data_IF_820446349038
#
_entry.id   IF_820446349038
#
_cell.length_a   1.000
_cell.length_b   1.000
_cell.length_c   1.000
_cell.angle_alpha   90.00
_cell.angle_beta   90.00
_cell.angle_gamma   90.00
#
_symmetry.space_group_name_H-M   'P 1'
#
loop_
_entity.id
_entity.type
_entity.pdbx_description
1 polymer ?
#
# COMPACT_ATOMS: atom_id res chain seq x y z
N UNK A 1 -7.47 -16.12 -32.01
CA UNK A 1 -8.15 -14.38 -31.72
C UNK A 1 -9.97 -14.65 -31.65
N UNK A 2 -9.75 -14.50 -30.39
CA UNK A 2 -11.16 -14.26 -29.75
C UNK A 2 -11.79 -12.96 -30.20
N UNK A 3 -13.40 -13.36 -30.92
CA UNK A 3 -13.99 -12.25 -31.47
C UNK A 3 -14.38 -11.78 -30.44
N UNK A 4 -14.92 -10.02 -30.89
CA UNK A 4 -15.64 -9.43 -29.89
C UNK A 4 -16.47 -9.88 -29.22
N UNK A 5 -17.27 -11.00 -29.86
CA UNK A 5 -18.86 -11.20 -29.27
C UNK A 5 -18.02 -12.28 -28.06
N UNK A 6 -17.01 -13.06 -28.05
CA UNK A 6 -16.27 -13.88 -26.92
C UNK A 6 -15.38 -13.06 -25.87
N UNK A 7 -15.69 -12.09 -26.22
CA UNK A 7 -14.90 -11.08 -24.54
C UNK A 7 -15.92 -10.23 -24.40
N UNK A 8 -17.43 -10.31 -24.73
CA UNK A 8 -18.59 -10.01 -24.17
C UNK A 8 -18.84 -10.88 -23.13
N UNK A 9 -18.81 -12.24 -23.91
CA UNK A 9 -19.49 -13.48 -23.06
C UNK A 9 -18.74 -14.08 -21.86
N UNK A 10 -17.13 -13.63 -22.10
CA UNK A 10 -16.40 -14.21 -20.85
C UNK A 10 -16.36 -12.91 -19.61
N UNK A 11 -16.49 -11.37 -20.23
CA UNK A 11 -16.86 -10.21 -19.49
C UNK A 11 -17.98 -10.82 -18.56
N UNK A 12 -19.39 -10.99 -19.23
CA UNK A 12 -20.35 -11.25 -18.34
C UNK A 12 -20.04 -12.78 -17.69
N UNK A 13 -19.45 -13.55 -17.88
CA UNK A 13 -19.02 -14.89 -16.70
C UNK A 13 -18.46 -14.31 -15.86
N UNK A 14 -17.26 -13.45 -15.72
CA UNK A 14 -16.55 -13.10 -14.69
C UNK A 14 -16.76 -11.61 -14.41
N UNK A 15 -18.10 -11.32 -14.63
CA UNK A 15 -18.89 -9.83 -13.76
C UNK A 15 -20.09 -9.39 -13.98
N UNK A 16 -20.40 -10.83 -13.31
CA UNK A 16 -21.99 -10.73 -13.22
C UNK A 16 -22.71 -9.76 -12.80
N UNK A 17 -22.28 -8.77 -12.04
CA UNK A 17 -22.99 -7.42 -11.77
C UNK A 17 -22.66 -6.01 -12.67
N UNK A 18 -22.38 -6.43 -13.92
CA UNK A 18 -22.23 -5.56 -15.06
C UNK A 18 -23.62 -5.62 -15.60
N UNK A 19 -23.91 -4.50 -15.89
CA UNK A 19 -25.66 -4.50 -16.56
C UNK A 19 -25.26 -4.59 -18.27
N UNK A 20 -25.61 -5.41 -18.97
CA UNK A 20 -26.06 -5.81 -20.00
C UNK A 20 -26.81 -4.60 -20.88
N UNK A 21 -25.70 -3.84 -21.60
CA UNK A 21 -26.44 -2.60 -22.14
C UNK A 21 -25.59 -1.35 -22.73
N UNK A 22 -24.12 -1.42 -21.52
CA UNK A 22 -23.61 -0.27 -22.02
C UNK A 22 -21.89 -1.08 -22.83
N UNK A 23 -22.07 -1.63 -24.38
CA UNK A 23 -21.16 -1.55 -25.14
C UNK A 23 -21.24 -0.44 -26.08
N UNK A 24 -20.99 0.38 -25.95
CA UNK A 24 -21.27 1.58 -26.49
C UNK A 24 -19.28 2.25 -25.96
N UNK A 25 -18.35 2.09 -26.98
CA UNK A 25 -17.13 2.63 -26.98
C UNK A 25 -16.18 2.06 -26.41
N UNK A 26 -15.67 1.77 -27.20
CA UNK A 26 -14.04 0.77 -26.68
C UNK A 26 -13.12 2.38 -26.30
N UNK A 27 -12.96 2.33 -24.92
CA UNK A 27 -12.23 3.36 -24.31
C UNK A 27 -11.04 2.38 -23.37
N UNK A 28 -10.43 1.50 -23.08
CA UNK A 28 -10.08 0.57 -22.25
C UNK A 28 -8.88 1.15 -22.60
N UNK A 29 -8.03 2.78 -22.90
CA UNK A 29 -6.79 3.10 -22.47
C UNK A 29 -7.03 3.55 -20.97
N UNK A 30 -6.12 3.96 -20.47
CA UNK A 30 -5.73 4.37 -19.22
C UNK A 30 -7.23 4.93 -18.34
N UNK A 31 -7.68 4.05 -16.97
CA UNK A 31 -6.74 4.58 -16.08
C UNK A 31 -7.41 3.12 -14.99
N UNK A 32 -6.78 2.25 -14.17
CA UNK A 32 -6.36 1.92 -12.96
C UNK A 32 -5.96 2.65 -12.46
N UNK A 33 -6.94 4.13 -11.90
CA UNK A 33 -6.77 4.67 -10.69
C UNK A 33 -7.05 3.86 -9.80
N UNK A 34 -5.54 3.55 -9.73
CA UNK A 34 -5.16 3.30 -7.98
C UNK A 34 -5.71 4.52 -7.27
N UNK A 35 -6.85 4.66 -7.15
CA UNK A 35 -7.16 5.46 -5.71
C UNK A 35 -6.63 5.02 -4.72
N UNK A 36 -5.38 4.89 -4.46
CA UNK A 36 -4.18 5.34 -3.59
C UNK A 36 -5.15 6.71 -2.88
N UNK A 37 -6.11 6.68 -2.31
CA UNK A 37 -6.31 7.40 -1.09
C UNK A 37 -5.11 7.87 -0.55
N UNK A 38 -4.46 9.24 -1.07
CA UNK A 38 -2.95 9.82 -0.33
C UNK A 38 -3.11 10.22 0.72
N UNK A 39 -2.87 8.77 1.52
CA UNK A 39 -2.82 8.90 3.52
C UNK A 39 -2.16 9.67 3.81
N UNK A 40 -1.26 10.22 2.90
CA UNK A 40 -0.60 11.15 2.79
C UNK A 40 -0.56 12.79 2.85
N UNK A 41 -1.56 12.78 2.41
CA UNK A 41 -2.48 14.46 2.05
C UNK A 41 -3.21 14.82 3.58
N UNK A 42 -3.59 13.69 4.28
CA UNK A 42 -4.48 13.89 5.42
C UNK A 42 -3.33 14.27 6.82
N UNK A 43 -1.87 13.98 6.62
CA UNK A 43 -0.88 14.69 7.78
C UNK A 43 0.00 15.91 6.99
N UNK A 44 -0.05 16.63 8.46
CA UNK A 44 1.12 18.20 7.96
C UNK A 44 2.49 17.31 7.41
N UNK A 45 2.03 17.97 5.83
CA UNK A 45 3.56 17.65 5.47
C UNK A 45 4.87 17.50 5.83
N UNK A 46 5.43 18.79 6.86
CA UNK A 46 6.58 18.38 7.64
C UNK A 46 6.86 17.53 8.73
N UNK A 47 5.76 17.30 9.41
CA UNK A 47 5.60 16.16 10.66
C UNK A 47 5.37 14.43 9.09
N UNK A 48 4.83 14.72 8.33
CA UNK A 48 4.90 13.35 7.32
C UNK A 48 6.24 12.92 6.68
N UNK A 49 6.99 13.85 6.37
CA UNK A 49 8.44 14.31 6.05
C UNK A 49 9.31 13.47 6.89
N UNK A 50 9.08 13.94 8.47
CA UNK A 50 10.29 13.31 8.74
C UNK A 50 9.89 11.77 9.66
N UNK A 51 8.45 11.63 9.15
CA UNK A 51 7.76 9.85 9.71
C UNK A 51 8.54 9.54 8.83
N UNK A 52 8.44 9.55 7.30
CA UNK A 52 9.18 9.41 6.40
C UNK A 52 10.42 8.55 6.57
N UNK A 53 11.43 9.66 6.78
CA UNK A 53 12.89 9.14 7.25
C UNK A 53 13.16 8.85 8.51
N UNK A 54 12.20 8.90 9.33
CA UNK A 54 12.58 7.59 10.47
C UNK A 54 11.95 6.60 10.20
N UNK A 55 11.11 6.07 9.34
CA UNK A 55 10.82 4.82 8.24
C UNK A 55 11.82 3.94 7.38
N UNK A 56 12.27 5.27 6.84
CA UNK A 56 14.12 5.08 5.83
C UNK A 56 14.70 4.67 6.75
N UNK A 57 15.25 5.42 7.53
CA UNK A 57 16.47 4.78 8.42
C UNK A 57 15.96 3.70 9.67
N UNK A 58 14.51 3.27 9.74
CA UNK A 58 14.47 2.10 10.23
C UNK A 58 14.67 0.55 9.30
N UNK A 59 14.22 1.18 8.09
CA UNK A 59 14.92 -0.74 6.94
C UNK A 59 16.07 -0.04 6.88
N UNK A 60 16.93 0.98 6.72
CA UNK A 60 18.14 0.78 6.75
C UNK A 60 18.91 -0.05 7.50
N UNK A 61 18.36 0.47 8.80
CA UNK A 61 18.91 -0.23 10.11
C UNK A 61 18.39 -2.00 10.20
N UNK A 62 16.99 -1.93 9.66
CA UNK A 62 16.72 -3.85 9.52
C UNK A 62 17.52 -4.26 8.36
N UNK A 63 17.68 -3.70 7.45
CA UNK A 63 18.35 -4.37 5.82
C UNK A 63 20.20 -4.69 6.64
N UNK A 64 20.89 -4.09 7.72
CA UNK A 64 21.77 -4.16 7.99
C UNK A 64 21.90 -5.14 9.00
N UNK A 65 20.73 -5.65 9.46
CA UNK A 65 20.51 -6.55 10.65
C UNK A 65 20.71 -5.99 11.94
N UNK A 66 20.74 -4.92 12.15
CA UNK A 66 20.52 -4.20 13.41
C UNK A 66 19.06 -4.02 13.77
N UNK A 67 18.19 -4.61 13.96
CA UNK A 67 16.29 -4.86 14.16
C UNK A 67 16.28 -3.77 15.36
N UNK A 68 17.37 -4.04 16.37
CA UNK A 68 17.11 -2.99 17.72
C UNK A 68 16.90 -1.89 17.55
N UNK A 69 17.67 -1.02 16.74
CA UNK A 69 17.76 0.56 16.22
C UNK A 69 16.26 0.34 14.88
N UNK A 70 15.90 -0.30 14.18
CA UNK A 70 15.04 -0.58 13.35
C UNK A 70 13.51 -0.49 13.77
N UNK A 71 13.34 -1.03 15.11
CA UNK A 71 12.64 -1.01 16.30
C UNK A 71 12.13 0.43 16.47
N UNK A 72 13.23 0.96 17.31
CA UNK A 72 13.23 2.33 17.82
C UNK A 72 12.55 3.54 16.65
N UNK A 73 13.14 3.55 15.54
CA UNK A 73 13.40 4.13 14.48
C UNK A 73 11.60 4.04 14.07
N UNK A 74 11.35 3.12 14.17
CA UNK A 74 9.26 2.95 13.53
C UNK A 74 9.50 3.42 14.26
N UNK A 75 9.16 2.76 16.23
CA UNK A 75 8.83 3.68 17.51
C UNK A 75 8.85 5.13 17.39
N UNK A 76 9.53 5.91 17.27
CA UNK A 76 9.72 7.06 16.97
C UNK A 76 8.66 7.61 15.74
N UNK A 77 8.57 7.04 14.74
CA UNK A 77 7.63 7.13 13.56
C UNK A 77 6.39 7.49 14.18
N UNK A 78 6.13 6.77 14.76
CA UNK A 78 4.75 6.00 15.40
C UNK A 78 4.34 7.14 16.18
N UNK A 79 4.97 7.59 17.24
CA UNK A 79 4.80 8.52 18.57
C UNK A 79 5.05 9.88 17.55
N UNK A 80 5.52 10.26 16.47
CA UNK A 80 5.46 11.84 15.23
C UNK A 80 3.99 11.30 14.67
N UNK A 81 3.48 10.28 14.20
CA UNK A 81 1.85 10.40 12.94
C UNK A 81 1.74 8.72 13.74
N UNK A 82 0.95 8.99 15.00
CA UNK A 82 0.38 7.32 15.39
C UNK A 82 -1.15 6.78 14.51
N UNK A 83 -1.48 7.66 13.65
CA UNK A 83 -2.42 7.67 12.62
C UNK A 83 -2.21 6.68 11.50
N UNK A 84 -1.01 7.15 11.06
CA UNK A 84 0.02 6.43 9.83
C UNK A 84 0.33 5.02 9.93
N UNK A 85 -0.40 4.22 8.85
CA UNK A 85 -0.34 2.72 8.98
C UNK A 85 0.97 2.17 8.65
N UNK A 86 1.75 2.68 7.78
CA UNK A 86 3.43 2.82 7.51
C UNK A 86 4.21 2.14 8.19
N UNK A 87 4.52 3.16 9.31
CA UNK A 87 5.49 2.65 10.85
C UNK A 87 5.00 1.90 11.14
N UNK A 88 3.51 1.58 11.55
CA UNK A 88 3.33 0.18 12.45
C UNK A 88 4.06 -1.53 11.25
N UNK A 89 3.43 -1.10 10.24
CA UNK A 89 3.48 -2.41 8.99
C UNK A 89 4.85 -2.89 9.28
N UNK A 90 6.06 -1.58 9.06
CA UNK A 90 7.29 -1.58 9.44
C UNK A 90 8.43 -2.51 10.18
N UNK A 91 7.52 -2.15 11.36
CA UNK A 91 7.56 -1.86 12.89
C UNK A 91 7.41 -3.70 12.78
N UNK A 92 6.23 -3.93 12.51
CA UNK A 92 5.44 -5.68 12.30
C UNK A 92 7.06 -6.76 11.62
N UNK A 93 6.96 -6.29 10.27
CA UNK A 93 7.80 -6.67 9.57
C UNK A 93 9.46 -7.05 10.12
N UNK A 94 9.99 -5.90 10.88
CA UNK A 94 11.19 -5.93 11.88
C UNK A 94 10.93 -6.88 12.96
N UNK A 95 9.40 -6.78 13.99
CA UNK A 95 9.98 -7.92 14.27
C UNK A 95 9.58 -8.90 14.07
N UNK A 96 8.98 -10.05 13.13
CA UNK A 96 9.05 -11.02 12.08
C UNK A 96 10.50 -11.41 11.87
N UNK A 97 11.55 -10.48 11.31
CA UNK A 97 12.54 -10.57 11.19
C UNK A 97 13.40 -10.86 12.92
N UNK A 98 12.88 -10.42 13.36
CA UNK A 98 13.99 -10.59 14.99
C UNK A 98 13.75 -11.95 15.31
N UNK A 99 12.62 -12.96 14.70
CA UNK A 99 12.11 -14.24 14.97
C UNK A 99 11.19 -13.69 16.29
N UNK A 100 10.78 -13.03 16.53
CA UNK A 100 9.65 -11.72 17.24
C UNK A 100 8.16 -12.20 17.16
N UNK A 101 7.52 -13.05 17.01
CA UNK A 101 6.41 -13.48 16.26
C UNK A 101 5.60 -13.32 17.19
N UNK A 102 5.49 -13.31 18.26
CA UNK A 102 4.91 -13.11 19.66
C UNK A 102 4.25 -11.47 19.66
N UNK A 103 2.55 -11.83 19.54
CA UNK A 103 2.18 -10.37 19.07
C UNK A 103 2.18 -9.04 19.88
#
# INVERSE_FOLDING_TARGET
MGTPNDRAVLQAIFNPDTPFGDIVGLDLGEEAEKEERKEDEVFPQAQLEQSKALELQGVMAAEAGDLSTALERFGQAICLLPERASAYNNRAQARRLQGDVAG
#
